data_IF_842882165331
#
_entry.id   IF_842882165331
#
_cell.length_a   1.000
_cell.length_b   1.000
_cell.length_c   1.000
_cell.angle_alpha   90.00
_cell.angle_beta   90.00
_cell.angle_gamma   90.00
#
_symmetry.space_group_name_H-M   'P 1'
#
loop_
_entity.id
_entity.type
_entity.pdbx_description
1 polymer ?
#
# COMPACT_ATOMS: atom_id res chain seq x y z
N UNK A 1 13.19 39.19 -14.91
CA UNK A 1 14.04 38.22 -14.84
C UNK A 1 13.44 37.09 -15.51
N UNK A 2 13.65 36.97 -16.69
CA UNK A 2 12.52 35.46 -16.82
C UNK A 2 13.85 34.37 -16.88
N UNK A 3 13.20 33.35 -15.59
CA UNK A 3 14.28 32.72 -15.21
C UNK A 3 13.71 31.06 -16.85
N UNK A 4 14.73 31.05 -17.41
CA UNK A 4 14.56 29.59 -18.05
C UNK A 4 14.30 28.51 -17.73
N UNK A 5 13.03 28.05 -18.07
CA UNK A 5 12.81 26.39 -17.72
C UNK A 5 13.45 25.44 -18.11
N UNK A 6 14.20 24.93 -16.96
CA UNK A 6 14.93 23.80 -17.65
C UNK A 6 13.78 23.04 -18.62
N UNK A 7 14.64 22.13 -19.43
CA UNK A 7 14.22 20.95 -20.15
C UNK A 7 13.54 19.88 -19.26
N UNK A 8 13.93 19.54 -18.18
CA UNK A 8 14.13 18.68 -17.31
C UNK A 8 12.96 18.71 -16.19
N UNK A 9 12.06 20.25 -16.14
CA UNK A 9 11.22 20.71 -15.52
C UNK A 9 10.21 20.11 -15.49
N UNK A 10 9.54 19.25 -16.21
CA UNK A 10 8.60 18.70 -16.52
C UNK A 10 7.55 18.29 -15.77
N UNK A 11 6.31 18.18 -15.58
CA UNK A 11 5.20 17.90 -14.60
C UNK A 11 4.80 16.64 -14.95
N UNK A 12 5.00 15.54 -14.08
CA UNK A 12 5.35 13.99 -14.34
C UNK A 12 5.42 13.26 -13.20
N UNK A 13 5.32 11.95 -12.68
CA UNK A 13 5.38 11.59 -11.44
C UNK A 13 6.58 11.48 -10.89
N UNK A 14 7.65 11.04 -12.27
CA UNK A 14 9.33 11.09 -11.99
C UNK A 14 10.05 11.99 -11.35
N UNK A 15 9.36 13.50 -11.58
CA UNK A 15 10.32 14.59 -11.08
C UNK A 15 9.63 15.43 -10.12
N UNK A 16 8.22 15.26 -9.59
CA UNK A 16 7.64 14.97 -8.09
C UNK A 16 8.59 13.99 -6.93
N UNK A 17 8.52 12.80 -7.65
CA UNK A 17 9.30 12.33 -6.68
C UNK A 17 10.47 11.86 -7.07
N UNK A 18 11.23 12.93 -7.59
CA UNK A 18 12.89 13.09 -6.82
C UNK A 18 12.53 14.16 -6.41
N UNK A 19 11.90 14.95 -6.21
CA UNK A 19 11.82 16.04 -5.12
C UNK A 19 11.61 15.89 -3.97
N UNK A 20 10.39 15.01 -3.80
CA UNK A 20 8.93 14.94 -2.89
C UNK A 20 8.65 13.18 -2.42
N UNK A 21 9.26 12.92 -1.54
CA UNK A 21 9.13 11.00 -1.51
C UNK A 21 7.57 11.09 -1.04
N UNK A 22 7.21 9.80 -1.73
CA UNK A 22 5.95 9.41 -1.25
C UNK A 22 4.84 8.99 -0.07
N UNK A 23 5.91 9.30 0.94
CA UNK A 23 6.06 8.89 2.65
C UNK A 23 5.39 10.68 2.64
N UNK A 24 6.46 11.67 2.44
CA UNK A 24 5.83 12.82 2.56
C UNK A 24 4.52 13.33 1.54
N UNK A 25 4.51 12.91 0.80
CA UNK A 25 2.91 13.22 -0.11
C UNK A 25 2.13 12.05 0.62
N UNK A 26 2.15 11.34 1.28
CA UNK A 26 0.63 10.71 1.88
C UNK A 26 0.74 11.35 3.65
N UNK A 27 1.84 11.81 4.29
CA UNK A 27 1.64 12.44 5.14
C UNK A 27 1.09 13.68 5.24
N UNK A 28 1.50 14.57 4.24
CA UNK A 28 0.57 15.85 3.80
C UNK A 28 -0.96 15.70 3.45
N UNK A 29 -0.98 14.46 2.88
CA UNK A 29 -2.59 14.51 2.01
C UNK A 29 -3.51 13.63 2.85
N UNK A 30 -2.76 12.52 4.14
CA UNK A 30 -3.79 11.37 4.67
C UNK A 30 -3.88 12.06 6.28
N UNK A 31 -4.86 12.02 6.43
CA UNK A 31 -4.95 13.23 7.98
C UNK A 31 -5.03 12.29 9.02
N UNK A 32 -4.46 10.98 8.64
CA UNK A 32 -4.61 10.13 9.91
C UNK A 32 -3.06 9.08 9.76
N UNK A 33 -2.76 9.36 8.49
CA UNK A 33 -1.03 8.35 8.20
C UNK A 33 0.27 8.91 9.00
N UNK A 34 0.02 8.27 10.12
CA UNK A 34 1.47 8.55 10.96
C UNK A 34 2.71 8.20 10.62
N UNK A 35 2.61 6.66 10.45
CA UNK A 35 3.67 5.80 10.17
C UNK A 35 3.04 4.73 8.98
N UNK A 36 4.34 3.96 8.40
CA UNK A 36 3.94 2.66 7.69
C UNK A 36 3.61 1.24 8.62
N UNK A 37 2.68 0.74 7.85
CA UNK A 37 2.65 -0.53 8.61
C UNK A 37 1.53 -0.22 10.19
N UNK A 38 0.97 0.98 10.29
CA UNK A 38 -0.03 0.81 11.27
C UNK A 38 -0.90 1.44 10.30
N UNK A 39 -2.19 0.31 11.21
CA UNK A 39 -3.63 0.76 10.74
C UNK A 39 -4.14 2.30 11.03
N UNK A 40 -4.80 2.85 10.51
CA UNK A 40 -5.71 3.77 10.80
C UNK A 40 -7.27 3.65 10.31
N UNK A 41 -7.84 4.90 10.66
CA UNK A 41 -8.98 5.33 10.00
C UNK A 41 -9.28 5.91 8.92
N UNK A 42 -9.99 5.71 7.68
CA UNK A 42 -10.07 6.04 6.49
C UNK A 42 -10.59 7.56 6.55
N UNK A 43 -10.03 7.93 5.72
CA UNK A 43 -10.24 9.59 5.22
C UNK A 43 -11.27 9.66 4.20
N UNK A 44 -11.19 8.65 3.44
CA UNK A 44 -12.17 8.20 2.34
C UNK A 44 -13.72 8.55 2.13
N UNK A 45 -14.06 7.96 3.26
CA UNK A 45 -15.16 7.53 3.48
C UNK A 45 -15.78 7.35 4.96
N UNK A 46 -16.73 7.12 5.71
CA UNK A 46 -17.33 7.24 7.20
C UNK A 46 -16.39 5.97 7.55
N UNK A 47 -15.70 5.94 8.66
CA UNK A 47 -15.13 4.84 9.21
C UNK A 47 -15.11 5.07 10.48
N UNK A 48 -15.60 4.36 11.40
CA UNK A 48 -15.38 4.36 13.12
C UNK A 48 -14.56 3.28 13.27
N UNK A 49 -13.71 2.46 12.58
CA UNK A 49 -12.63 1.77 13.04
C UNK A 49 -11.33 1.52 12.30
N UNK A 50 -9.72 1.65 12.94
CA UNK A 50 -8.73 1.52 12.08
C UNK A 50 -8.72 0.45 11.07
N UNK A 51 -9.14 0.63 9.86
CA UNK A 51 -9.50 -0.44 8.82
C UNK A 51 -8.42 -0.19 7.54
N UNK A 52 -7.55 1.06 7.67
CA UNK A 52 -6.54 0.90 6.48
C UNK A 52 -5.07 1.05 6.75
N UNK A 53 -4.73 0.86 6.04
CA UNK A 53 -2.72 1.02 6.23
C UNK A 53 -2.22 1.45 4.81
N UNK A 54 -1.29 2.23 5.58
CA UNK A 54 -0.15 2.19 4.43
C UNK A 54 1.08 1.36 4.32
N UNK A 55 1.58 0.77 3.71
CA UNK A 55 2.53 -0.04 3.64
C UNK A 55 3.14 -0.49 2.07
N UNK A 56 4.34 -0.38 2.78
CA UNK A 56 5.47 -0.48 1.20
C UNK A 56 5.22 -1.78 0.95
N UNK A 57 5.06 -2.04 -0.58
CA UNK A 57 4.84 -2.77 -1.64
C UNK A 57 5.36 -2.60 -2.56
N UNK A 58 6.48 -3.54 -3.19
CA UNK A 58 7.11 -3.31 -4.51
C UNK A 58 8.03 -2.03 -4.58
N UNK A 59 8.62 -2.08 -3.77
CA UNK A 59 9.45 -0.60 -2.93
C UNK A 59 8.11 0.92 -3.39
N UNK A 60 7.12 0.23 -3.38
CA UNK A 60 5.89 1.68 -3.39
C UNK A 60 5.47 1.79 -2.02
N UNK A 61 5.08 3.22 -1.81
CA UNK A 61 3.92 3.02 -0.64
C UNK A 61 2.47 3.18 -1.23
N UNK A 62 1.93 2.13 -0.72
CA UNK A 62 0.78 1.39 -0.90
C UNK A 62 -0.42 1.64 0.05
N UNK A 63 -1.64 2.26 -0.15
CA UNK A 63 -2.76 2.59 0.52
C UNK A 63 -3.73 2.00 0.19
N UNK A 64 -4.08 0.77 1.04
CA UNK A 64 -4.77 -0.55 1.07
C UNK A 64 -6.07 -0.07 2.60
N UNK A 65 -7.31 -0.22 1.91
CA UNK A 65 -8.72 0.40 2.57
C UNK A 65 -8.76 -1.46 2.98
N UNK A 66 -9.03 -1.95 4.27
CA UNK A 66 -9.70 -3.22 4.66
C UNK A 66 -11.09 -3.33 4.56
N UNK A 67 -11.93 -2.14 4.54
CA UNK A 67 -13.13 -2.22 4.61
C UNK A 67 -13.82 -1.56 3.59
N UNK A 68 -13.54 -0.89 2.56
CA UNK A 68 -13.41 -0.83 0.93
C UNK A 68 -12.38 -1.18 0.49
N UNK A 69 -12.59 -2.75 -0.38
CA UNK A 69 -11.29 -3.27 -0.95
C UNK A 69 -11.48 -2.93 -2.23
N UNK A 70 -11.93 -1.82 -2.96
CA UNK A 70 -11.38 -1.16 -4.53
C UNK A 70 -11.40 0.06 -3.88
N UNK A 71 -10.68 0.82 -2.65
CA UNK A 71 -9.92 1.40 -2.27
C UNK A 71 -8.21 1.13 -1.92
N UNK A 72 -8.01 1.07 -3.40
CA UNK A 72 -6.43 0.37 -3.36
C UNK A 72 -5.55 1.29 -4.22
N UNK A 73 -4.67 2.40 -3.41
CA UNK A 73 -4.22 3.38 -4.04
C UNK A 73 -2.43 3.71 -3.92
N UNK A 74 -2.08 3.93 -5.02
CA UNK A 74 -0.87 4.84 -4.69
C UNK A 74 -0.96 6.27 -4.36
N UNK A 75 0.49 7.18 -4.05
CA UNK A 75 -0.26 8.23 -3.31
C UNK A 75 -0.62 9.28 -4.61
N UNK A 76 -0.43 9.34 -5.99
CA UNK A 76 -1.05 9.81 -6.71
C UNK A 76 -2.67 9.75 -6.86
N UNK A 77 -3.25 8.41 -6.91
CA UNK A 77 -4.47 7.64 -7.06
C UNK A 77 -5.36 8.05 -5.49
N UNK A 78 -4.58 8.29 -4.79
CA UNK A 78 -5.03 8.43 -3.28
C UNK A 78 -5.84 9.99 -3.50
N UNK A 79 -4.51 10.74 -3.50
CA UNK A 79 -4.85 12.26 -3.88
C UNK A 79 -6.15 12.50 -4.74
N UNK A 80 -6.01 11.87 -6.51
CA UNK A 80 -6.73 12.15 -7.17
C UNK A 80 -8.21 11.53 -6.40
N UNK A 81 -8.57 10.86 -6.19
CA UNK A 81 -9.75 10.27 -5.37
C UNK A 81 -10.00 10.93 -4.47
N UNK A 82 -9.54 11.59 -3.30
CA UNK A 82 -9.89 12.26 -2.11
C UNK A 82 -10.40 13.64 -2.85
N UNK A 83 -9.91 13.95 -3.82
CA UNK A 83 -10.11 15.54 -4.16
C UNK A 83 -11.12 15.82 -5.71
N UNK A 84 -11.00 14.19 -5.79
CA UNK A 84 -12.14 14.09 -7.32
C UNK A 84 -10.92 15.10 -8.57
N UNK A 85 -10.05 14.62 -8.53
CA UNK A 85 -9.22 14.93 -9.72
C UNK A 85 -8.90 14.04 -10.98
N UNK A 86 -8.60 14.78 -11.79
CA UNK A 86 -7.77 14.06 -12.79
C UNK A 86 -6.55 13.68 -12.14
N UNK A 87 -5.82 13.02 -13.21
CA UNK A 87 -4.56 12.67 -13.33
C UNK A 87 -3.68 13.81 -13.21
N UNK A 88 -4.01 14.82 -13.96
CA UNK A 88 -2.98 15.92 -14.99
C UNK A 88 -3.11 16.67 -13.56
N UNK A 89 -4.65 16.81 -13.26
CA UNK A 89 -5.16 17.74 -12.00
C UNK A 89 -4.05 17.44 -10.52
N UNK A 90 -4.24 16.18 -10.51
CA UNK A 90 -3.66 15.60 -9.14
C UNK A 90 -1.76 16.31 -9.20
N UNK A 91 -1.03 15.97 -9.99
CA UNK A 91 -0.01 16.52 -10.24
C UNK A 91 -0.13 17.79 -10.45
N UNK A 92 -0.32 19.03 -10.53
CA UNK A 92 -1.08 20.15 -10.32
C UNK A 92 -0.87 20.84 -8.78
N UNK A 93 -1.84 19.57 -8.51
CA UNK A 93 -2.38 19.65 -6.78
C UNK A 93 -0.89 20.10 -5.78
N UNK A 94 -0.51 18.63 -6.08
CA UNK A 94 0.93 18.16 -5.34
C UNK A 94 1.67 19.32 -5.81
N UNK A 95 2.13 19.60 -6.52
CA UNK A 95 3.20 20.68 -7.26
C UNK A 95 2.81 21.70 -6.45
N UNK A 96 1.82 22.43 -6.48
CA UNK A 96 1.41 23.57 -6.01
C UNK A 96 1.64 23.60 -3.94
N UNK A 97 0.97 22.50 -3.74
CA UNK A 97 0.75 22.47 -2.14
C UNK A 97 2.51 22.42 -1.58
N UNK A 98 3.19 21.71 -2.30
CA UNK A 98 4.83 21.48 -2.24
C UNK A 98 5.54 22.62 -2.90
N UNK A 99 4.86 23.10 -3.21
CA UNK A 99 5.98 24.09 -3.82
C UNK A 99 6.94 24.07 -4.72
N UNK A 100 7.38 23.12 -5.62
CA UNK A 100 8.25 22.64 -6.66
C UNK A 100 8.50 22.99 -8.33
N UNK A 101 7.38 23.82 -8.25
CA UNK A 101 7.96 24.91 -9.49
C UNK A 101 7.63 23.72 -10.62
N UNK A 102 7.04 22.87 -10.71
CA UNK A 102 7.14 22.16 -12.25
C UNK A 102 6.06 22.45 -12.55
N UNK A 103 4.66 23.03 -12.65
CA UNK A 103 3.41 23.41 -13.04
C UNK A 103 3.92 25.23 -14.10
N UNK A 104 3.52 25.34 -15.42
CA UNK A 104 3.47 27.11 -15.09
C UNK A 104 2.42 27.71 -14.41
N UNK A 105 3.15 28.87 -13.82
CA UNK A 105 2.81 29.44 -13.17
C UNK A 105 2.51 29.39 -11.83
N UNK A 106 3.70 27.92 -10.97
CA UNK A 106 3.97 27.70 -10.05
C UNK A 106 4.79 28.42 -9.45
N UNK A 107 5.15 29.05 -8.35
CA UNK A 107 6.34 29.28 -7.54
C UNK A 107 6.91 28.73 -6.60
N UNK A 108 8.27 28.04 -7.17
CA UNK A 108 8.73 27.47 -6.05
C UNK A 108 8.89 28.18 -4.67
N UNK A 109 8.55 27.50 -3.82
CA UNK A 109 8.54 27.53 -2.02
C UNK A 109 9.62 27.28 -1.43
N UNK A 110 10.60 27.58 -1.24
CA UNK A 110 11.88 27.08 -0.59
C UNK A 110 11.33 25.56 -0.99
N UNK A 111 12.71 25.26 -0.93
CA UNK A 111 13.47 23.67 -1.60
C UNK A 111 12.84 22.97 -0.55
N UNK A 112 11.96 22.22 -0.84
CA UNK A 112 11.05 20.43 -0.19
C UNK A 112 12.76 20.15 0.01
N UNK A 113 13.32 19.66 1.42
CA UNK A 113 13.78 18.59 1.60
C UNK A 113 13.63 17.28 1.10
N UNK A 114 13.79 16.77 0.09
CA UNK A 114 12.95 14.82 0.24
C UNK A 114 13.50 14.35 1.98
N UNK A 115 12.76 13.29 2.17
CA UNK A 115 12.97 12.84 3.19
C UNK A 115 12.31 11.59 3.31
N UNK A 116 13.53 10.60 2.76
CA UNK A 116 13.69 9.15 2.86
C UNK A 116 13.73 8.61 3.89
N UNK A 117 12.30 8.09 4.38
CA UNK A 117 12.26 7.54 5.15
C UNK A 117 12.85 5.57 5.17
N UNK A 118 12.95 5.16 5.44
CA UNK A 118 13.47 3.62 5.50
C UNK A 118 12.27 2.50 5.91
N UNK A 119 11.72 2.33 5.25
CA UNK A 119 10.14 1.92 5.60
C UNK A 119 10.66 0.51 4.95
N UNK A 120 10.35 -0.62 5.85
CA UNK A 120 10.70 -2.26 5.95
C UNK A 120 9.34 -2.58 5.22
N UNK A 121 9.59 -3.99 3.90
CA UNK A 121 8.20 -4.22 3.54
C UNK A 121 8.64 -5.57 4.33
N UNK A 122 6.81 -5.44 4.62
CA UNK A 122 6.90 -6.68 5.62
C UNK A 122 6.96 -8.27 4.77
N UNK A 123 7.87 -9.05 5.56
CA UNK A 123 8.25 -10.29 5.10
C UNK A 123 6.82 -11.16 4.81
N UNK A 124 6.57 -11.49 3.52
CA UNK A 124 5.43 -12.73 3.86
C UNK A 124 5.57 -13.73 4.95
N UNK A 125 4.32 -14.11 5.78
CA UNK A 125 4.23 -15.40 6.65
C UNK A 125 4.65 -16.12 5.65
N UNK A 126 5.31 -17.28 6.48
CA UNK A 126 6.01 -18.32 6.14
C UNK A 126 4.92 -18.83 7.04
N UNK A 127 3.66 -19.89 6.02
CA UNK A 127 2.71 -20.36 6.65
C UNK A 127 2.92 -21.97 6.49
N UNK A 128 3.08 -22.66 7.81
CA UNK A 128 3.10 -24.05 7.70
C UNK A 128 2.43 -24.61 8.14
N UNK A 129 2.01 -25.94 7.42
CA UNK A 129 0.58 -26.77 8.27
C UNK A 129 1.84 -27.27 9.08
N UNK A 130 1.64 -27.63 10.58
CA UNK A 130 1.98 -28.65 11.59
C UNK A 130 0.83 -29.74 11.33
N UNK A 131 2.27 -30.75 11.05
CA UNK A 131 1.26 -32.10 11.30
C UNK A 131 1.60 -33.43 12.20
N UNK A 132 1.24 -33.94 12.13
CA UNK A 132 1.68 -35.35 13.15
C UNK A 132 1.50 -36.64 12.75
N UNK A 133 1.89 -38.04 13.21
CA UNK A 133 1.61 -39.04 12.36
C UNK A 133 0.13 -39.99 12.69
N UNK A 134 -0.40 -40.31 11.86
CA UNK A 134 -1.64 -41.31 12.03
C UNK A 134 -1.72 -41.33 13.52
N UNK A 135 -2.95 -41.30 14.30
CA UNK A 135 -3.30 -42.31 14.88
C UNK A 135 -4.69 -43.66 15.02
N UNK A 136 -4.65 -44.38 15.76
CA UNK A 136 -5.80 -45.53 15.24
C UNK A 136 -7.58 -44.98 14.99
N UNK A 137 -7.33 -43.33 15.82
CA UNK A 137 -8.35 -43.04 16.19
C UNK A 137 -8.89 -42.15 14.26
N UNK A 138 -7.47 -41.69 14.00
CA UNK A 138 -8.11 -41.06 12.62
C UNK A 138 -7.80 -42.20 11.80
N UNK A 139 -7.73 -43.27 11.74
CA UNK A 139 -8.08 -44.00 10.65
C UNK A 139 -9.25 -44.22 10.85
N UNK A 140 -9.76 -44.98 12.10
CA UNK A 140 -10.89 -45.60 12.48
C UNK A 140 -11.95 -44.84 11.69
N UNK A 141 -11.73 -43.02 11.83
CA UNK A 141 -12.48 -41.94 11.51
C UNK A 141 -12.61 -42.07 10.04
N UNK A 142 -12.28 -42.17 9.17
CA UNK A 142 -11.67 -42.31 7.55
C UNK A 142 -12.54 -43.69 6.86
N UNK A 143 -11.84 -44.66 8.10
CA UNK A 143 -12.46 -46.25 7.50
C UNK A 143 -14.04 -46.44 7.47
N UNK A 144 -14.53 -45.14 8.62
CA UNK A 144 -16.22 -45.44 8.64
C UNK A 144 -16.66 -45.12 7.32
N UNK A 145 -15.82 -43.89 6.69
CA UNK A 145 -16.56 -43.63 4.93
C UNK A 145 -15.81 -44.34 4.14
N UNK A 146 -15.75 -45.29 4.20
CA UNK A 146 -14.81 -46.50 3.04
C UNK A 146 -13.46 -45.68 2.61
N UNK A 147 -13.09 -44.64 3.29
CA UNK A 147 -11.23 -44.17 3.30
C UNK A 147 -10.32 -44.75 3.46
N UNK A 148 -9.58 -45.78 2.98
CA UNK A 148 -8.76 -46.12 3.50
C UNK A 148 -7.42 -45.58 3.49
N UNK A 149 -6.51 -45.89 4.26
CA UNK A 149 -4.72 -44.70 4.97
C UNK A 149 -4.21 -44.62 3.40
N UNK A 150 -4.34 -45.36 2.93
CA UNK A 150 -3.59 -45.31 1.05
C UNK A 150 -3.95 -44.66 0.53
N UNK A 151 -5.62 -43.70 0.28
CA UNK A 151 -6.23 -43.35 -0.39
C UNK A 151 -5.71 -42.18 0.41
N UNK A 152 -6.07 -41.59 1.70
CA UNK A 152 -6.01 -40.11 2.07
C UNK A 152 -4.63 -39.71 1.45
N UNK A 153 -3.41 -40.86 1.76
CA UNK A 153 -1.68 -40.43 1.24
C UNK A 153 -1.94 -39.99 -0.09
N UNK A 154 -2.90 -40.43 -0.87
CA UNK A 154 -2.28 -40.03 -2.51
C UNK A 154 -3.60 -39.02 -2.13
N UNK A 155 -4.14 -38.43 -1.80
CA UNK A 155 -4.85 -37.12 -1.31
C UNK A 155 -3.82 -35.83 -0.43
N UNK A 156 -3.16 -36.15 -0.18
CA UNK A 156 -2.13 -35.67 0.36
C UNK A 156 -3.20 -35.09 1.85
N UNK A 157 -4.04 -35.77 2.61
CA UNK A 157 -4.38 -35.42 3.59
C UNK A 157 -3.61 -36.09 4.50
N UNK A 158 -3.29 -34.92 5.51
CA UNK A 158 -2.70 -35.12 6.26
C UNK A 158 -3.14 -35.03 8.18
N UNK A 159 -2.89 -35.64 9.17
CA UNK A 159 -3.54 -35.25 10.46
C UNK A 159 -2.91 -34.20 10.65
N UNK A 160 -3.44 -33.15 11.82
CA UNK A 160 -2.95 -31.79 11.67
C UNK A 160 -2.98 -31.98 13.42
N UNK A 161 -2.20 -30.88 13.93
CA UNK A 161 -2.44 -30.82 15.63
C UNK A 161 -2.53 -29.66 15.53
#
# INVERSE_FOLDING_TARGET
MIQSRQSEDVLNKETILEKVSEYQIFQYFCSYFEEPNKKFKSDLREDNSPTVSITQYRGKLWYKDFGCPEHSFDCFSYIGFKYNLSFYDTLRHIDRNFGLGLSAGSRMRSPVRKLEKEIREKTPAKIKVRTRDWTQEDLDYWLQFGIPKHVLVIFDVLPIT
#
